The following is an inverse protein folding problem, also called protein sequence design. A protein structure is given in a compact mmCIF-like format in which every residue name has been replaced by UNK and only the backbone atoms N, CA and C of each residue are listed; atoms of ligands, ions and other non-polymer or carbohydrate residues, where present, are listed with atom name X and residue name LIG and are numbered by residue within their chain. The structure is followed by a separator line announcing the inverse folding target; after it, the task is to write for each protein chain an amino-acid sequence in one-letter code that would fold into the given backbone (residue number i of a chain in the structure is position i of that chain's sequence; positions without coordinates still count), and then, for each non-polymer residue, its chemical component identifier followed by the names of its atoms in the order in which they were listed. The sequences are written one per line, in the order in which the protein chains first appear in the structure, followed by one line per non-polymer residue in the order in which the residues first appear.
data_IF_520801109099
#
_entry.id   IF_520801109099
#
_cell.length_a   1.000
_cell.length_b   1.000
_cell.length_c   1.000
_cell.angle_alpha   90.00
_cell.angle_beta   90.00
_cell.angle_gamma   90.00
#
_symmetry.space_group_name_H-M   'P 1'
#
loop_
_entity.id
_entity.type
_entity.pdbx_description
1 polymer ?
#
# COMPACT_ATOMS: atom_id res chain seq x y z
N UNK A 1 6.53 8.79 -2.74
CA UNK A 1 5.19 8.24 -3.35
C UNK A 1 4.32 7.67 -1.70
N UNK A 2 3.73 8.18 -0.69
CA UNK A 2 3.18 8.04 0.41
C UNK A 2 1.97 7.59 0.69
N UNK A 3 1.61 6.58 1.85
CA UNK A 3 0.12 5.99 1.88
C UNK A 3 0.02 7.15 3.59
N UNK A 4 -1.11 7.73 3.54
CA UNK A 4 -0.99 8.56 4.39
C UNK A 4 -2.13 8.67 5.29
N UNK A 5 -2.86 7.71 5.16
CA UNK A 5 -4.00 7.20 5.79
C UNK A 5 -4.94 6.45 4.61
N UNK A 6 -5.82 5.10 5.03
CA UNK A 6 -7.21 4.93 4.89
C UNK A 6 -8.51 4.78 5.25
N UNK A 7 -9.15 4.84 5.14
CA UNK A 7 -10.48 4.98 5.91
C UNK A 7 -11.71 3.55 5.36
N UNK A 8 -12.05 3.23 6.21
CA UNK A 8 -12.94 2.11 6.37
C UNK A 8 -14.15 2.49 6.59
N UNK A 9 -15.69 2.51 5.88
CA UNK A 9 -17.00 2.39 6.43
C UNK A 9 -17.26 1.38 6.63
N UNK A 10 -17.99 0.60 7.33
CA UNK A 10 -18.96 -0.58 7.22
C UNK A 10 -18.70 -2.03 6.38
N UNK A 11 -17.43 -1.83 6.26
CA UNK A 11 -16.52 -2.63 5.27
C UNK A 11 -15.69 -3.67 5.99
N UNK A 12 -15.84 -5.27 5.75
CA UNK A 12 -15.58 -6.60 6.50
C UNK A 12 -15.59 -6.12 7.82
N UNK A 13 -13.89 -6.36 8.61
CA UNK A 13 -13.59 -5.74 10.05
C UNK A 13 -14.44 -4.86 10.90
N UNK A 14 -14.41 -3.64 9.41
CA UNK A 14 -14.22 -2.25 9.74
C UNK A 14 -15.77 -2.23 10.02
N UNK A 15 -16.06 -1.54 11.40
CA UNK A 15 -17.69 -1.16 11.65
C UNK A 15 -18.08 0.12 12.35
N UNK A 16 -18.93 0.84 11.29
CA UNK A 16 -18.55 2.41 11.36
C UNK A 16 -17.30 3.04 10.18
N UNK A 17 -16.87 4.25 10.85
CA UNK A 17 -15.94 5.14 10.02
C UNK A 17 -14.91 4.52 11.06
N UNK A 18 -13.87 3.93 10.25
CA UNK A 18 -12.78 3.85 11.06
C UNK A 18 -11.02 4.40 10.41
N UNK A 19 -10.71 4.87 10.75
CA UNK A 19 -9.03 5.25 10.12
C UNK A 19 -7.87 4.79 10.35
N UNK A 20 -7.38 4.20 9.19
CA UNK A 20 -5.93 3.90 9.73
C UNK A 20 -5.01 4.94 9.64
N UNK A 21 -4.33 5.67 9.99
CA UNK A 21 -3.25 6.52 9.71
C UNK A 21 -1.68 6.20 10.17
N UNK A 22 -1.26 6.62 8.95
CA UNK A 22 0.28 6.48 9.34
C UNK A 22 0.74 7.61 9.17
N UNK A 23 0.60 8.47 9.70
CA UNK A 23 0.97 10.16 9.90
C UNK A 23 1.26 9.70 11.95
N UNK A 24 2.61 10.87 11.79
CA UNK A 24 2.77 11.15 13.17
C UNK A 24 2.17 12.76 13.57
N UNK A 25 1.53 12.17 14.50
CA UNK A 25 0.11 13.12 14.95
C UNK A 25 1.21 14.01 15.79
N UNK A 26 2.55 14.56 15.47
CA UNK A 26 3.53 15.31 16.25
C UNK A 26 3.70 15.85 15.10
N UNK A 27 4.19 15.82 14.39
CA UNK A 27 4.85 16.45 12.61
C UNK A 27 4.16 16.52 11.88
N UNK A 28 2.65 15.47 11.76
CA UNK A 28 2.24 15.96 10.31
C UNK A 28 2.42 15.45 9.58
N UNK A 29 3.44 14.37 9.41
CA UNK A 29 4.83 13.63 8.49
C UNK A 29 3.94 12.57 8.27
N UNK A 30 4.15 11.40 6.95
CA UNK A 30 3.89 10.30 6.91
C UNK A 30 5.08 9.87 7.72
N UNK A 31 4.60 8.60 8.68
CA UNK A 31 6.12 7.74 8.74
C UNK A 31 7.13 6.96 8.15
N UNK A 32 7.92 6.77 7.75
CA UNK A 32 8.99 5.97 6.68
C UNK A 32 9.19 4.59 7.31
N UNK A 33 8.27 4.48 8.38
CA UNK A 33 8.04 3.02 8.80
C UNK A 33 6.82 2.90 9.92
N UNK A 34 5.80 1.80 9.28
CA UNK A 34 4.53 1.94 10.34
C UNK A 34 4.65 -0.03 10.79
N UNK A 35 4.22 -0.70 11.59
CA UNK A 35 3.44 -1.92 11.84
C UNK A 35 2.55 -1.82 12.34
N UNK A 36 1.45 -2.77 11.68
CA UNK A 36 0.44 -2.89 11.84
C UNK A 36 -0.08 -3.45 13.15
N UNK A 37 -0.53 -3.22 14.22
CA UNK A 37 -0.32 -4.23 15.68
C UNK A 37 -2.07 -4.66 15.82
N UNK A 38 -2.21 -5.73 16.48
CA UNK A 38 -3.65 -5.67 16.82
C UNK A 38 -4.06 -7.45 16.89
N UNK A 39 -5.48 -8.25 17.78
CA UNK A 39 -5.43 -9.22 17.45
C UNK A 39 -6.36 -9.62 16.36
N UNK A 40 -7.21 -8.86 15.36
CA UNK A 40 -7.80 -9.39 13.68
C UNK A 40 -6.75 -9.37 13.13
N UNK A 41 -6.51 -10.60 13.28
CA UNK A 41 -5.17 -10.50 11.81
C UNK A 41 -5.99 -10.56 10.21
N UNK A 42 -7.55 -11.02 10.22
CA UNK A 42 -8.22 -10.12 8.91
C UNK A 42 -8.22 -8.50 8.79
N UNK A 43 -8.64 -8.23 9.88
CA UNK A 43 -8.29 -6.74 10.03
C UNK A 43 -7.51 -6.23 9.41
N UNK A 44 -5.77 -6.29 9.46
CA UNK A 44 -4.37 -6.43 9.23
C UNK A 44 -4.39 -6.96 7.72
N UNK A 45 -4.47 -7.32 7.33
CA UNK A 45 -4.66 -8.11 6.00
C UNK A 45 -5.37 -7.14 4.96
N UNK A 46 -6.65 -6.76 5.46
CA UNK A 46 -7.47 -5.75 5.19
C UNK A 46 -6.50 -4.38 4.79
N UNK A 47 -6.13 -4.01 5.45
CA UNK A 47 -5.28 -2.90 5.27
C UNK A 47 -4.32 -2.42 4.30
N UNK A 48 -3.82 -4.29 4.22
CA UNK A 48 -2.68 -3.92 3.24
C UNK A 48 -3.38 -4.30 1.96
N UNK A 49 -4.35 -5.58 1.69
CA UNK A 49 -5.13 -5.71 0.22
C UNK A 49 -5.67 -4.61 -0.06
N UNK A 50 -6.42 -3.40 1.06
CA UNK A 50 -6.69 -1.91 -0.10
C UNK A 50 -5.74 -1.47 -0.61
N UNK A 51 -4.74 -1.23 0.20
CA UNK A 51 -3.39 -0.40 -0.62
C UNK A 51 -3.39 -0.95 -1.90
N UNK A 52 -3.00 -2.65 -2.39
CA UNK A 52 -3.11 -3.10 -3.47
C UNK A 52 -3.94 -2.54 -4.43
N UNK A 53 -5.36 -3.19 -3.66
CA UNK A 53 -6.53 -2.86 -4.45
C UNK A 53 -6.85 -1.80 -5.36
N UNK A 54 -6.58 -0.90 -4.18
CA UNK A 54 -6.97 0.87 -4.54
C UNK A 54 -5.45 1.42 -5.95
N UNK A 55 -4.54 0.62 -5.69
CA UNK A 55 -3.18 1.37 -6.42
C UNK A 55 -3.65 0.78 -7.75
N UNK A 56 -4.05 -0.51 -7.79
CA UNK A 56 -4.56 -1.45 -8.70
C UNK A 56 -5.37 -0.63 -9.96
N UNK A 57 -6.49 -0.19 -8.87
CA UNK A 57 -7.54 0.42 -9.65
C UNK A 57 -7.16 1.62 -9.98
N UNK A 58 -6.70 2.40 -9.55
CA UNK A 58 -6.37 3.69 -9.91
C UNK A 58 -5.60 3.63 -11.44
N UNK A 59 -5.24 2.48 -11.33
CA UNK A 59 -4.15 2.44 -12.94
C UNK A 59 -5.08 1.94 -13.99
N UNK A 60 -5.80 0.71 -13.30
CA UNK A 60 -6.35 -0.01 -14.67
C UNK A 60 -7.61 -0.32 -13.89
N UNK A 61 -8.65 0.84 -13.90
CA UNK A 61 -9.90 0.74 -13.64
C UNK A 61 -10.99 -0.74 -14.18
N UNK A 62 -10.42 -0.89 -15.53
CA UNK A 62 -10.95 -2.33 -15.96
C UNK A 62 -11.04 -3.75 -15.56
N UNK A 63 -10.03 -4.09 -14.62
CA UNK A 63 -9.34 -4.76 -13.88
C UNK A 63 -9.42 -4.59 -12.52
N UNK A 64 -10.37 -4.82 -11.72
CA UNK A 64 -10.85 -4.24 -10.02
C UNK A 64 -10.18 -5.57 -9.69
N UNK A 65 -9.42 -5.35 -8.37
CA UNK A 65 -9.50 -6.57 -7.31
C UNK A 65 -10.82 -6.66 -6.59
N UNK A 66 -10.44 -8.11 -6.31
CA UNK A 66 -12.13 -8.64 -5.20
C UNK A 66 -12.62 -7.73 -4.46
N UNK A 67 -11.32 -7.09 -3.54
CA UNK A 67 -11.16 -5.61 -2.73
C UNK A 67 -12.37 -4.54 -3.44
N UNK A 68 -12.09 -4.34 -4.28
CA UNK A 68 -12.78 -3.64 -5.06
C UNK A 68 -14.22 -3.75 -5.39
N UNK A 69 -14.77 -4.91 -5.42
CA UNK A 69 -16.02 -5.21 -5.80
C UNK A 69 -16.50 -5.63 -4.99
N UNK A 70 -16.05 -6.31 -3.75
CA UNK A 70 -16.72 -5.94 -2.08
C UNK A 70 -16.89 -4.73 -2.17
N UNK A 71 -16.43 -3.61 -1.81
CA UNK A 71 -16.51 -2.43 -1.66
C UNK A 71 -17.32 -1.56 -2.21
N UNK A 72 -17.93 -2.49 -3.81
CA UNK A 72 -18.90 -1.50 -4.42
C UNK A 72 -20.35 -2.34 -3.90
N UNK A 73 -20.56 -3.52 -3.44
CA UNK A 73 -21.80 -4.36 -2.76
C UNK A 73 -22.11 -3.71 -2.05
N UNK A 74 -21.03 -3.62 -0.54
CA UNK A 74 -21.52 -3.90 0.40
C UNK A 74 -20.82 -2.27 1.91
N UNK A 75 -19.69 -1.97 1.28
CA UNK A 75 -18.94 -0.89 2.23
C UNK A 75 -18.23 0.53 1.43
N UNK A 76 -17.43 1.14 2.09
CA UNK A 76 -16.49 2.31 1.03
C UNK A 76 -15.29 1.79 1.40
N UNK A 77 -14.58 2.58 1.12
CA UNK A 77 -12.89 2.44 1.35
C UNK A 77 -12.19 3.54 0.32
N UNK A 78 -11.38 4.37 1.17
CA UNK A 78 -10.49 5.36 0.54
C UNK A 78 -9.42 5.37 1.15
N UNK A 79 -8.63 5.73 0.57
CA UNK A 79 -7.15 5.95 0.68
C UNK A 79 -6.25 7.94 0.29
N UNK A 80 -5.72 7.83 1.31
CA UNK A 80 -5.00 9.47 0.91
C UNK A 80 -3.48 9.16 0.55
N UNK A 81 -3.59 9.18 -0.63
CA UNK A 81 -1.72 9.24 -1.05
C UNK A 81 -1.25 10.20 -1.39
N UNK A 82 0.02 10.62 -0.27
CA UNK A 82 0.84 11.88 -0.93
C UNK A 82 1.70 11.83 -2.14
N UNK A 83 1.51 12.49 -2.75
CA UNK A 83 2.93 12.71 -3.79
C UNK A 83 4.02 13.67 -3.49
N UNK A 84 5.11 13.47 -3.60
CA UNK A 84 6.11 14.69 -3.17
C UNK A 84 6.67 15.31 -4.41
N UNK A 85 7.32 15.90 -4.59
CA UNK A 85 7.67 17.02 -5.50
C UNK A 85 8.27 16.01 -6.57
N UNK A 86 9.38 14.87 -6.44
CA UNK A 86 9.79 14.05 -6.90
C UNK A 86 8.62 13.44 -7.78
N UNK A 87 8.02 12.64 -6.83
CA UNK A 87 6.55 11.67 -7.64
C UNK A 87 5.66 12.81 -8.48
N UNK A 88 5.77 14.12 -8.25
CA UNK A 88 5.08 14.65 -9.20
C UNK A 88 5.61 15.05 -10.41
N UNK A 89 7.20 15.49 -10.47
CA UNK A 89 7.85 16.04 -11.61
C UNK A 89 8.23 15.07 -12.85
N UNK A 90 7.71 14.16 -12.69
CA UNK A 90 7.48 13.41 -14.26
C UNK A 90 6.51 13.31 -14.31
N UNK A 91 4.93 13.99 -13.43
CA UNK A 91 3.66 14.11 -14.38
C UNK A 91 3.69 15.66 -14.90
N UNK A 92 4.56 16.62 -14.43
CA UNK A 92 4.61 17.84 -14.93
C UNK A 92 5.42 18.10 -16.14
N UNK A 93 6.74 17.16 -16.25
CA UNK A 93 7.53 16.89 -17.71
C UNK A 93 6.57 16.26 -18.73
N UNK A 94 5.44 15.90 -18.40
CA UNK A 94 4.94 15.21 -19.48
C UNK A 94 3.12 16.37 -20.08
N UNK A 95 3.15 17.11 -19.28
CA UNK A 95 2.19 17.96 -19.17
C UNK A 95 2.83 19.47 -20.42
N UNK A 96 4.30 19.16 -20.27
CA UNK A 96 4.96 20.38 -21.20
C UNK A 96 4.57 21.82 -20.43
N UNK A 97 4.60 21.99 -19.05
CA UNK A 97 3.85 23.00 -18.71
C UNK A 97 4.99 23.95 -18.37
N UNK A 98 5.23 25.27 -17.97
CA UNK A 98 6.16 26.21 -17.48
C UNK A 98 5.49 26.17 -15.63
N UNK A 99 4.86 25.16 -15.53
CA UNK A 99 4.70 25.27 -14.24
C UNK A 99 5.27 25.68 -12.87
N UNK A 100 4.78 26.65 -12.10
CA UNK A 100 5.32 26.24 -10.42
C UNK A 100 5.91 25.03 -9.96
N UNK A 101 7.38 25.20 -9.31
CA UNK A 101 7.99 23.95 -8.61
C UNK A 101 6.77 23.30 -8.02
N UNK A 102 6.38 21.68 -8.60
CA UNK A 102 5.21 20.73 -7.68
C UNK A 102 5.41 20.82 -6.26
N UNK A 103 4.78 21.44 -5.59
CA UNK A 103 4.64 21.09 -4.06
C UNK A 103 4.30 20.08 -3.43
N UNK A 104 4.08 18.92 -2.59
CA UNK A 104 3.29 18.14 -2.09
C UNK A 104 2.13 18.17 -1.77
N UNK A 105 1.68 17.31 -2.62
CA UNK A 105 -0.19 16.95 -2.99
C UNK A 105 -0.65 16.00 -2.65
N UNK A 106 -1.29 16.17 -1.95
CA UNK A 106 -2.63 14.62 -1.25
C UNK A 106 -3.49 14.40 -1.80
N UNK A 107 -3.70 13.15 -2.69
CA UNK A 107 -4.96 12.88 -3.33
C UNK A 107 -5.59 11.58 -2.43
N UNK A 108 -6.74 11.19 -3.44
CA UNK A 108 -7.68 10.61 -2.42
C UNK A 108 -8.04 9.58 -3.45
N UNK A 109 -8.31 8.35 -3.14
CA UNK A 109 -8.56 6.97 -4.15
C UNK A 109 -9.48 6.53 -3.51
N UNK A 110 -10.95 6.33 -4.10
CA UNK A 110 -11.85 6.12 -3.40
C UNK A 110 -12.99 5.00 -4.01
N UNK A 111 -13.55 4.28 -3.75
CA UNK A 111 -14.53 3.52 -3.91
C UNK A 111 -15.51 2.75 -3.24
N UNK A 112 -16.87 2.14 -3.72
CA UNK A 112 -17.44 1.86 -2.23
C UNK A 112 -18.86 2.19 -3.27
N UNK A 113 -20.12 1.97 -2.15
CA UNK A 113 -21.71 2.19 -2.58
C UNK A 113 -21.85 3.68 -1.66
N UNK A 114 -22.58 4.23 -2.89
CA UNK A 114 -22.88 5.62 -2.97
C UNK A 114 -23.82 6.01 -1.33
N UNK A 115 -24.60 4.99 -1.05
CA UNK A 115 -24.93 5.21 0.05
C UNK A 115 -24.14 5.13 1.77
N UNK A 116 -23.36 4.16 1.19
CA UNK A 116 -22.44 4.56 2.51
C UNK A 116 -21.24 5.21 2.19
N UNK A 117 -20.97 5.57 1.05
CA UNK A 117 -19.89 7.03 1.28
C UNK A 117 -20.41 8.39 1.43
N UNK A 118 -19.23 9.25 2.37
CA UNK A 118 -19.94 10.96 2.60
C UNK A 118 -20.63 11.43 1.37
N UNK A 119 -21.59 12.10 1.73
CA UNK A 119 -22.48 12.84 0.83
C UNK A 119 -22.13 13.51 0.30
N UNK A 120 -20.62 14.38 0.55
CA UNK A 120 -19.75 15.49 -0.42
C UNK A 120 -18.79 14.84 -0.65
N UNK A 121 -18.32 13.67 -1.41
CA UNK A 121 -17.04 13.56 -2.04
C UNK A 121 -16.21 14.28 -2.47
N UNK A 122 -16.47 15.49 -3.41
CA UNK A 122 -16.10 16.07 -4.66
C UNK A 122 -15.78 17.56 -3.96
N UNK A 123 -16.41 18.10 -3.58
CA UNK A 123 -16.25 19.39 -2.51
C UNK A 123 -15.28 19.46 -1.68
N UNK A 124 -14.86 18.67 -0.98
CA UNK A 124 -13.75 18.93 0.00
C UNK A 124 -11.80 18.73 -0.63
N UNK A 125 -12.07 18.06 -1.72
CA UNK A 125 -11.09 16.76 -2.29
C UNK A 125 -10.70 17.09 -3.21
N UNK A 126 -9.12 16.83 -3.25
CA UNK A 126 -8.04 17.01 -4.27
C UNK A 126 -7.81 15.00 -4.99
N UNK A 127 -9.23 14.93 -5.52
CA UNK A 127 -9.80 13.36 -6.02
C UNK A 127 -8.35 12.80 -7.21
N UNK A 128 -7.89 11.64 -7.01
CA UNK A 128 -7.00 11.03 -7.81
C UNK A 128 -8.86 10.31 -8.97
N UNK A 129 -9.07 8.85 -7.82
CA UNK A 129 -10.12 8.53 -8.60
C UNK A 129 -10.96 8.36 -7.51
N UNK A 130 -12.53 8.28 -8.18
CA UNK A 130 -13.37 7.96 -7.17
C UNK A 130 -14.60 7.39 -8.05
N UNK A 131 -14.79 5.96 -7.74
CA UNK A 131 -15.78 5.28 -8.29
C UNK A 131 -16.72 4.84 -7.02
N UNK A 132 -18.01 5.24 -7.14
CA UNK A 132 -19.08 4.54 -6.32
C UNK A 132 -20.48 3.99 -7.17
N UNK A 133 -20.70 2.65 -6.77
CA UNK A 133 -21.02 1.73 -6.98
C UNK A 133 -22.51 2.40 -6.53
N UNK A 134 -24.05 2.15 -7.17
CA UNK A 134 -25.33 2.87 -7.18
C UNK A 134 -25.64 1.56 -6.03
N UNK A 135 -26.55 2.13 -4.82
CA UNK A 135 -27.65 0.88 -4.27
C UNK A 135 -28.47 0.48 -5.28
N UNK A 136 -29.12 -0.76 -4.53
CA UNK A 136 -30.09 -1.44 -4.68
C UNK A 136 -31.35 -0.94 -5.41
N UNK A 137 -31.41 -1.11 -7.10
CA UNK A 137 -32.65 -0.14 -7.46
C UNK A 137 -31.88 1.38 -8.08
N UNK A 138 -31.01 2.20 -7.92
CA UNK A 138 -30.24 3.05 -8.32
C UNK A 138 -29.49 3.34 -9.64
N UNK A 139 -29.28 4.54 -10.32
CA UNK A 139 -28.66 4.48 -11.48
C UNK A 139 -27.31 4.34 -11.87
N UNK A 140 -26.76 5.28 -12.91
CA UNK A 140 -25.34 4.42 -12.88
C UNK A 140 -24.30 4.48 -11.72
N UNK A 141 -22.96 3.68 -12.10
CA UNK A 141 -22.16 4.51 -11.17
C UNK A 141 -21.70 5.84 -11.71
N UNK A 142 -21.20 6.43 -9.84
CA UNK A 142 -20.54 7.94 -10.47
C UNK A 142 -19.09 7.65 -10.37
N UNK A 143 -18.72 8.16 -11.33
CA UNK A 143 -17.05 8.02 -11.44
C UNK A 143 -16.65 9.81 -11.64
N UNK A 144 -15.87 9.88 -10.69
CA UNK A 144 -14.38 10.78 -11.12
C UNK A 144 -13.49 10.84 -10.94
N UNK A 145 -12.10 11.01 -12.15
CA UNK A 145 -11.04 11.07 -12.01
C UNK A 145 -10.83 12.44 -12.36
N UNK A 146 -9.33 12.60 -11.29
CA UNK A 146 -8.40 14.28 -11.33
C UNK A 146 -7.81 13.87 -12.64
N UNK A 147 -7.30 14.99 -13.00
CA UNK A 147 -6.23 15.12 -13.90
C UNK A 147 -5.01 14.24 -13.95
N UNK A 148 -4.25 14.41 -12.63
CA UNK A 148 -3.61 13.25 -12.55
C UNK A 148 -3.12 11.51 -12.49
N UNK A 149 -4.94 11.54 -12.71
CA UNK A 149 -5.43 9.74 -12.56
C UNK A 149 -5.13 9.30 -14.70
N UNK A 150 -5.09 10.26 -15.08
CA UNK A 150 -4.50 10.09 -16.84
C UNK A 150 -2.80 9.93 -16.90
N UNK A 151 -2.55 11.15 -16.35
CA UNK A 151 -1.39 11.03 -16.08
C UNK A 151 -0.45 10.44 -15.41
N UNK A 152 -1.14 9.62 -14.33
CA UNK A 152 -0.77 8.43 -14.00
C UNK A 152 -0.72 6.77 -14.73
N UNK A 153 -1.93 6.49 -14.98
CA UNK A 153 -1.91 5.60 -16.38
C UNK A 153 -0.86 6.10 -17.35
N UNK A 154 -0.59 6.94 -18.48
CA UNK A 154 0.29 7.30 -19.09
C UNK A 154 1.66 7.25 -18.74
N UNK A 155 1.70 7.34 -17.49
CA UNK A 155 3.56 7.55 -16.77
C UNK A 155 3.55 6.16 -16.69
N UNK A 156 2.84 5.25 -16.21
CA UNK A 156 2.43 3.45 -15.92
C UNK A 156 3.16 2.85 -17.33
N UNK A 157 2.51 3.02 -18.17
CA UNK A 157 2.20 2.50 -19.62
C UNK A 157 3.24 3.00 -20.39
N UNK A 158 4.43 4.08 -20.24
CA UNK A 158 5.48 4.94 -20.66
C UNK A 158 6.54 3.58 -20.10
N UNK A 159 6.46 3.70 -18.65
CA UNK A 159 7.20 2.56 -17.73
C UNK A 159 7.50 1.26 -18.38
N UNK A 160 6.27 0.67 -18.26
CA UNK A 160 6.06 -0.52 -19.12
C UNK A 160 7.02 -0.91 -20.25
N UNK A 161 7.47 0.07 -21.30
CA UNK A 161 8.19 0.59 -22.17
C UNK A 161 9.95 0.64 -22.39
N UNK A 162 10.21 0.94 -20.62
CA UNK A 162 11.76 1.35 -20.26
C UNK A 162 11.92 2.61 -20.11
N UNK A 163 10.74 3.57 -19.09
CA UNK A 163 10.91 4.98 -19.00
C UNK A 163 11.45 4.92 -17.03
N UNK A 164 11.85 5.32 -16.80
CA UNK A 164 11.74 5.69 -15.30
C UNK A 164 10.67 5.91 -14.74
N UNK A 165 10.05 5.73 -13.58
CA UNK A 165 8.71 6.18 -13.10
C UNK A 165 8.67 5.85 -11.20
N UNK A 166 8.74 6.73 -10.65
CA UNK A 166 9.20 7.39 -9.20
C UNK A 166 8.00 6.84 -8.71
N UNK A 167 8.26 6.25 -7.28
CA UNK A 167 7.41 5.71 -6.33
C UNK A 167 6.57 4.43 -6.86
N UNK A 168 5.70 4.04 -6.56
CA UNK A 168 4.90 2.59 -7.22
C UNK A 168 4.75 1.44 -5.56
N UNK A 169 4.65 0.23 -5.97
CA UNK A 169 4.23 -0.93 -4.73
C UNK A 169 4.89 -1.88 -4.76
N UNK A 170 5.56 -2.07 -3.78
CA UNK A 170 6.54 -3.41 -3.94
C UNK A 170 5.65 -3.83 -2.41
N UNK A 171 4.46 -5.21 -3.20
CA UNK A 171 3.65 -5.81 -1.91
C UNK A 171 4.13 -7.42 -1.83
N UNK A 172 4.58 -7.33 -0.53
CA UNK A 172 4.51 -9.20 -0.26
C UNK A 172 3.66 -9.43 0.68
N UNK A 173 2.36 -10.61 -0.02
CA UNK A 173 1.29 -11.24 0.34
C UNK A 173 1.88 -11.96 1.09
N UNK A 174 0.57 -12.50 2.15
CA UNK A 174 1.20 -13.86 3.27
C UNK A 174 0.93 -14.81 2.49
N UNK A 175 1.61 -15.94 3.08
CA UNK A 175 2.02 -17.79 2.66
C UNK A 175 0.45 -18.11 2.08
N UNK A 176 -0.77 -17.91 2.46
CA UNK A 176 -1.99 -18.20 2.54
C UNK A 176 -2.82 -17.42 1.48
N UNK A 177 -2.08 -17.20 0.24
CA UNK A 177 -2.12 -15.77 -1.32
C UNK A 177 -1.57 -16.89 -1.86
N UNK A 178 -0.66 -17.63 -1.82
CA UNK A 178 0.10 -18.97 -2.96
C UNK A 178 -0.68 -19.08 -4.55
N UNK A 179 -2.47 -18.70 -4.13
CA UNK A 179 -3.01 -18.91 -5.46
C UNK A 179 -3.25 -17.72 -6.28
N UNK A 180 -2.84 -16.36 -5.97
CA UNK A 180 -2.75 -15.70 -6.83
C UNK A 180 -1.63 -15.46 -7.56
N UNK A 181 -2.14 -16.15 -9.12
CA UNK A 181 -1.10 -15.65 -9.82
C UNK A 181 0.69 -15.17 -9.83
N UNK A 182 1.25 -16.09 -9.45
CA UNK A 182 2.66 -15.92 -9.34
C UNK A 182 3.11 -15.68 -10.90
N UNK A 183 3.78 -14.27 -11.10
CA UNK A 183 4.40 -14.64 -12.25
C UNK A 183 5.58 -15.19 -11.64
N UNK A 184 6.73 -16.39 -12.89
CA UNK A 184 7.95 -16.68 -12.58
C UNK A 184 8.85 -15.56 -12.55
N UNK A 185 9.47 -15.69 -10.78
CA UNK A 185 10.77 -14.78 -10.73
C UNK A 185 11.48 -13.91 -11.74
N UNK A 186 11.64 -14.99 -12.92
CA UNK A 186 12.57 -14.93 -14.43
C UNK A 186 11.59 -13.65 -15.24
N UNK A 187 10.00 -13.63 -15.24
CA UNK A 187 9.09 -12.34 -15.65
C UNK A 187 8.64 -11.39 -14.48
N UNK A 188 9.60 -10.80 -14.03
CA UNK A 188 9.25 -9.53 -13.27
C UNK A 188 9.41 -8.50 -14.53
N UNK A 189 8.22 -8.43 -15.47
CA UNK A 189 7.58 -7.29 -16.20
C UNK A 189 8.10 -5.93 -15.36
N UNK A 190 8.89 -5.08 -15.93
CA UNK A 190 8.78 -3.81 -15.08
C UNK A 190 7.28 -3.15 -14.61
N UNK A 191 6.60 -3.32 -13.90
CA UNK A 191 5.08 -3.05 -13.34
C UNK A 191 5.34 -2.09 -12.18
N UNK A 192 4.26 -1.20 -12.10
CA UNK A 192 4.29 0.37 -11.27
C UNK A 192 4.24 -0.30 -9.34
N UNK A 193 3.24 -1.92 -9.73
CA UNK A 193 3.06 -2.26 -8.54
C UNK A 193 3.12 -3.86 -8.82
N UNK A 194 4.83 -4.52 -8.02
CA UNK A 194 5.27 -5.80 -8.04
C UNK A 194 4.57 -6.56 -6.63
N UNK A 195 4.37 -7.79 -7.07
CA UNK A 195 3.90 -8.82 -6.10
C UNK A 195 4.91 -9.14 -5.95
N UNK A 196 5.43 -9.71 -5.19
CA UNK A 196 6.43 -10.78 -4.46
C UNK A 196 5.89 -11.90 -3.87
N UNK A 197 5.89 -13.09 -4.02
CA UNK A 197 6.08 -13.99 -2.98
C UNK A 197 7.20 -14.66 -2.61
N UNK A 198 7.79 -14.94 -1.49
CA UNK A 198 8.99 -15.81 -0.60
C UNK A 198 8.43 -17.04 -1.31
N UNK A 199 9.65 -17.48 -1.98
CA UNK A 199 9.49 -19.05 -2.79
C UNK A 199 9.86 -19.95 -1.57
N UNK A 200 9.21 -20.84 -2.05
CA UNK A 200 9.03 -21.93 -1.01
C UNK A 200 10.53 -22.24 -0.23
N UNK A 201 11.30 -22.47 -1.56
CA UNK A 201 12.49 -22.98 -1.72
C UNK A 201 13.38 -22.11 -1.25
N UNK A 202 13.23 -20.48 -0.76
CA UNK A 202 13.73 -19.47 0.36
C UNK A 202 13.52 -19.64 1.55
N UNK A 203 12.11 -20.16 1.83
CA UNK A 203 11.81 -20.04 2.83
C UNK A 203 12.43 -21.70 3.51
N UNK A 204 13.08 -22.81 2.40
CA UNK A 204 13.20 -23.91 3.58
C UNK A 204 14.56 -23.12 3.47
N UNK A 205 15.21 -22.85 2.59
CA UNK A 205 16.45 -22.19 2.73
C UNK A 205 16.82 -21.91 4.10
N UNK A 206 15.81 -21.29 4.72
CA UNK A 206 15.78 -19.85 5.76
C UNK A 206 16.15 -21.16 7.47
N UNK A 207 14.67 -22.47 7.05
CA UNK A 207 15.05 -22.98 8.60
C UNK A 207 16.19 -23.74 7.87
N UNK A 208 16.72 -23.96 7.36
CA UNK A 208 18.00 -24.85 7.42
C UNK A 208 19.46 -24.37 7.52
N UNK A 209 19.64 -22.67 7.28
CA UNK A 209 20.77 -21.89 7.27
C UNK A 209 20.93 -21.11 8.73
N UNK A 210 19.99 -21.16 9.10
CA UNK A 210 20.06 -20.07 10.40
C UNK A 210 20.96 -18.51 10.23
N UNK A 211 20.60 -18.29 8.80
CA UNK A 211 21.12 -16.76 8.48
C UNK A 211 20.42 -15.89 8.24
N UNK A 212 20.33 -14.57 8.87
CA UNK A 212 19.85 -13.10 8.69
C UNK A 212 19.07 -12.84 7.12
N UNK A 213 20.62 -13.17 6.24
CA UNK A 213 20.91 -12.73 4.61
C UNK A 213 20.23 -13.05 3.80
N UNK A 214 19.15 -14.82 3.94
CA UNK A 214 18.06 -15.29 3.21
C UNK A 214 16.89 -14.11 2.99
N UNK A 215 16.79 -13.60 3.89
CA UNK A 215 15.41 -12.67 3.86
C UNK A 215 15.90 -11.03 3.08
N UNK A 216 17.05 -10.97 3.32
CA UNK A 216 17.68 -10.00 2.21
C UNK A 216 17.96 -10.22 0.87
N UNK A 217 18.03 -11.38 0.78
CA UNK A 217 18.31 -11.83 -0.80
C UNK A 217 16.60 -11.66 -1.54
N UNK A 218 15.90 -11.88 -0.58
CA UNK A 218 14.22 -11.66 -1.10
C UNK A 218 13.94 -10.60 -1.63
N UNK A 219 14.84 -9.75 -0.61
CA UNK A 219 14.72 -8.01 -1.71
C UNK A 219 15.33 -8.32 -2.39
N UNK A 220 16.95 -8.55 -2.81
CA UNK A 220 17.35 -8.33 -3.35
C UNK A 220 16.89 -8.07 -5.16
N UNK A 221 16.36 -8.89 -5.41
CA UNK A 221 15.52 -9.31 -7.25
C UNK A 221 14.74 -8.48 -7.03
N UNK A 222 13.41 -8.27 -6.17
CA UNK A 222 13.07 -7.37 -6.23
C UNK A 222 12.94 -5.60 -6.45
N UNK A 223 14.08 -5.79 -5.63
CA UNK A 223 14.70 -4.30 -5.15
C UNK A 223 15.56 -3.57 -6.74
N UNK A 224 15.50 -4.67 -7.62
CA UNK A 224 16.07 -4.52 -8.91
C UNK A 224 14.49 -3.80 -9.43
N UNK A 225 13.64 -4.25 -9.46
CA UNK A 225 12.13 -3.61 -9.62
C UNK A 225 11.86 -2.04 -8.66
N UNK A 226 12.16 -2.17 -7.34
CA UNK A 226 11.60 -0.96 -6.36
C UNK A 226 12.52 0.18 -6.99
N UNK A 227 11.75 1.23 -6.46
CA UNK A 227 11.89 2.65 -6.81
C UNK A 227 12.18 3.92 -6.01
N UNK A 228 13.16 4.62 -5.82
CA UNK A 228 12.74 5.63 -4.92
C UNK A 228 11.34 6.19 -5.00
N UNK A 229 11.21 6.35 -3.29
CA UNK A 229 10.05 7.13 -3.29
C UNK A 229 8.71 5.53 -3.17
N UNK A 230 9.01 4.26 -3.20
CA UNK A 230 7.96 3.41 -3.28
C UNK A 230 7.49 3.06 -2.11
N UNK A 231 6.35 2.56 -2.39
CA UNK A 231 5.72 2.03 -0.86
C UNK A 231 6.30 0.67 -0.70
N UNK A 232 6.52 -0.48 0.19
CA UNK A 232 6.84 -1.63 0.97
C UNK A 232 5.83 -1.76 2.13
N UNK A 233 4.95 -2.60 1.19
CA UNK A 233 3.85 -3.41 1.83
C UNK A 233 3.91 -4.96 2.50
N UNK A 234 4.11 -5.23 3.63
CA UNK A 234 4.46 -6.83 3.94
C UNK A 234 3.12 -7.26 4.78
N UNK A 235 2.57 -8.14 4.67
CA UNK A 235 1.41 -9.02 4.99
C UNK A 235 1.49 -9.97 6.21
N UNK A 236 2.81 -10.81 6.15
CA UNK A 236 2.82 -12.20 6.53
C UNK A 236 4.60 -11.73 6.59
N UNK A 237 4.64 -11.17 8.20
CA UNK A 237 6.34 -11.13 8.55
C UNK A 237 6.63 -12.56 8.85
N UNK A 238 6.32 -13.83 8.01
CA UNK A 238 7.41 -15.07 8.06
C UNK A 238 8.48 -14.79 7.42
N UNK A 239 9.16 -13.38 7.32
CA UNK A 239 10.64 -13.08 6.61
C UNK A 239 11.22 -12.91 8.01
N UNK A 240 10.48 -12.70 9.11
CA UNK A 240 11.17 -12.25 10.38
C UNK A 240 11.07 -13.78 11.15
N UNK A 241 9.83 -14.31 10.93
CA UNK A 241 10.27 -15.74 11.73
C UNK A 241 11.61 -16.99 11.31
N UNK A 242 12.80 -16.05 12.10
CA UNK A 242 14.03 -16.80 11.84
C UNK A 242 13.75 -17.58 13.29
N UNK A 243 14.40 -18.88 12.75
CA UNK A 243 14.14 -19.46 13.97
C UNK A 243 15.45 -18.72 14.78
N UNK A 244 15.81 -17.72 15.21
CA UNK A 244 16.90 -17.25 15.52
C UNK A 244 16.26 -15.55 15.75
N UNK A 245 15.53 -15.12 17.14
CA UNK A 245 15.00 -13.73 17.68
C UNK A 245 15.94 -13.04 17.56
N UNK A 246 17.70 -13.05 17.60
CA UNK A 246 18.13 -12.37 17.34
C UNK A 246 18.86 -11.84 16.30
N UNK A 247 18.56 -12.51 14.90
CA UNK A 247 18.37 -11.84 13.67
C UNK A 247 16.96 -11.12 13.31
N UNK A 248 15.71 -11.14 14.29
CA UNK A 248 14.91 -9.87 13.36
C UNK A 248 15.45 -8.62 13.40
N UNK A 249 16.37 -8.29 14.72
CA UNK A 249 16.14 -6.71 14.96
C UNK A 249 17.03 -5.92 13.30
N UNK A 250 18.37 -6.91 13.36
CA UNK A 250 19.56 -6.55 12.02
C UNK A 250 18.56 -7.04 10.86
N UNK A 251 17.88 -7.79 10.53
CA UNK A 251 16.80 -7.76 9.16
C UNK A 251 16.28 -6.44 9.70
N UNK A 252 15.63 -6.04 10.57
CA UNK A 252 14.35 -4.24 10.47
C UNK A 252 15.09 -3.48 10.34
N UNK A 253 16.63 -3.41 10.85
CA UNK A 253 17.53 -1.87 10.86
C UNK A 253 17.95 -2.45 9.25
N UNK A 254 18.29 -2.91 8.57
CA UNK A 254 18.66 -3.40 7.07
C UNK A 254 17.44 -2.70 6.45
N UNK A 255 16.41 -3.35 6.66
CA UNK A 255 14.84 -2.24 6.18
C UNK A 255 15.05 -1.02 6.37
N UNK A 256 15.35 -0.40 7.43
CA UNK A 256 14.95 0.78 7.73
C UNK A 256 16.35 1.51 7.21
N UNK A 257 17.40 0.93 6.88
CA UNK A 257 18.28 1.23 5.91
C UNK A 257 18.17 1.23 4.58
N UNK A 258 17.32 0.18 4.04
CA UNK A 258 16.54 0.67 2.46
C UNK A 258 16.02 1.40 2.11
N UNK A 259 14.72 1.67 3.16
CA UNK A 259 13.49 3.04 3.57
C UNK A 259 14.13 4.11 3.55
N UNK A 260 15.22 4.64 4.35
CA UNK A 260 16.58 5.86 4.17
C UNK A 260 16.71 5.87 2.71
N UNK A 261 17.45 4.87 2.09
CA UNK A 261 17.97 4.86 0.88
C UNK A 261 17.33 4.88 -0.08
N UNK A 262 16.05 4.58 -0.14
CA UNK A 262 14.71 4.99 -1.65
C UNK A 262 14.26 5.92 -1.33
N UNK A 263 14.21 6.90 -0.34
CA UNK A 263 13.24 7.17 0.53
C UNK A 263 12.01 6.67 0.23
N UNK A 264 11.69 5.84 0.84
CA UNK A 264 10.71 4.80 0.86
C UNK A 264 9.72 5.21 2.29
N UNK A 265 8.48 4.21 1.54
CA UNK A 265 7.51 3.81 3.27
C UNK A 265 7.14 2.22 3.21
N UNK A 266 7.80 2.17 4.45
CA UNK A 266 7.17 0.45 5.05
C UNK A 266 5.92 0.51 5.65
N UNK A 267 5.91 -0.46 5.48
CA UNK A 267 4.10 -0.87 5.62
C UNK A 267 4.02 -2.10 6.29
N UNK A 268 4.01 -2.93 7.80
CA UNK A 268 3.92 -4.49 7.99
C UNK A 268 2.60 -4.72 8.73
N UNK A 269 2.28 -5.68 8.79
CA UNK A 269 1.36 -6.40 9.21
C UNK A 269 1.87 -7.24 10.23
N UNK A 270 2.24 -6.55 11.62
CA UNK A 270 2.31 -7.86 12.53
C UNK A 270 1.25 -8.73 12.98
N UNK A 271 1.66 -10.15 12.50
CA UNK A 271 0.81 -11.51 12.72
C UNK A 271 1.53 -11.75 14.42
N UNK A 272 2.91 -11.50 14.58
CA UNK A 272 3.32 -12.60 15.56
C UNK A 272 3.79 -11.23 16.73
N UNK A 273 3.90 -11.30 18.35
CA UNK A 273 4.32 -10.39 19.46
C UNK A 273 5.66 -10.39 19.33
N UNK A 274 6.48 -11.73 18.90
CA UNK A 274 7.81 -12.04 18.76
C UNK A 274 8.39 -10.70 18.00
N UNK A 275 8.05 -9.64 16.91
CA UNK A 275 8.97 -8.70 16.17
C UNK A 275 8.20 -7.80 16.51
N UNK A 276 7.11 -7.52 17.35
CA UNK A 276 6.64 -5.95 18.65
C UNK A 276 8.14 -5.32 18.68
N UNK A 277 8.87 -5.43 19.79
CA UNK A 277 10.07 -5.35 20.36
C UNK A 277 10.91 -4.66 19.59
N UNK A 278 11.20 -5.36 18.05
CA UNK A 278 12.07 -4.64 16.90
C UNK A 278 11.39 -3.23 16.12
N UNK A 279 10.36 -2.60 16.53
CA UNK A 279 9.72 -2.15 15.93
C UNK A 279 9.92 -0.69 17.63
N UNK A 280 10.10 0.42 16.95
CA UNK A 280 9.47 1.80 18.34
C UNK A 280 7.94 1.76 18.35
N UNK A 281 7.89 2.39 19.75
CA UNK A 281 6.42 2.92 19.81
C UNK A 281 6.14 3.87 19.03
N UNK A 282 6.28 4.41 18.70
CA UNK A 282 5.94 5.57 17.18
C UNK A 282 5.89 5.18 16.25
N UNK A 283 6.41 4.21 15.78
CA UNK A 283 5.97 3.22 14.69
C UNK A 283 4.80 2.00 14.54
N UNK A 284 4.09 2.00 15.93
CA UNK A 284 2.61 0.91 15.79
C UNK A 284 1.43 1.68 15.35
N UNK A 285 0.57 1.03 14.60
CA UNK A 285 -0.68 1.39 14.38
C UNK A 285 -1.21 0.22 15.05
N UNK A 286 -2.48 0.85 16.39
CA UNK A 286 -3.04 -0.57 16.98
C UNK A 286 -4.12 -0.44 16.10
N UNK A 287 -4.95 -1.76 15.96
CA UNK A 287 -6.04 -1.92 15.10
C UNK A 287 -7.16 -2.14 16.14
N UNK A 288 -6.87 -2.52 17.44
CA UNK A 288 -8.09 -3.08 18.68
C UNK A 288 -7.91 -1.65 19.50
N UNK A 289 -8.14 -0.65 19.09
CA UNK A 289 -8.95 0.54 19.38
C UNK A 289 -10.33 0.48 19.20
N UNK A 290 -11.07 0.38 19.90
CA UNK A 290 -12.28 0.36 20.03
C UNK A 290 -12.58 2.26 20.20
N UNK A 291 -12.91 2.66 19.96
CA UNK A 291 -12.95 4.11 20.10
C UNK A 291 -14.19 3.93 21.47
N UNK A 292 -13.49 4.70 22.38
CA UNK A 292 -14.70 4.69 23.55
C UNK A 292 -16.00 5.42 23.55
N UNK A 293 -16.36 5.98 22.78
CA UNK A 293 -16.87 7.18 22.43
C UNK A 293 -17.90 6.86 21.14
N UNK A 294 -17.62 5.82 20.81
CA UNK A 294 -18.44 5.28 19.37
C UNK A 294 -20.17 4.80 19.89
#
# INVERSE_FOLDING_TARGET
MRIREICFQDFRSFRGRQVVSFVDPTTGDVRPVSVIVGSDDAAKRTVLEAIDALLSYAIDPRHPRPLVEEAHDAGWIQMGLELTPADLEQFHRMAGALAERPRTRVLRIEVGRRGVAPLSPVQEWSTLLSCLAPGAGEGEYFTNAGALSSQLYTAVARMRRGADLHGGLLYFPGARHHALTGTDPDEVERDWIVRATVAAEAAAALEHSGTSLAGLRLLHEPALAARPGAVIAIEDPAIFELPDRDAEAPALERLREIVREWDAQLIVAAHSAAVLPAFREEERIVLDRRDPAA
#
